data_IF_478335963591
#
_entry.id   IF_478335963591
#
_cell.length_a   1.000
_cell.length_b   1.000
_cell.length_c   1.000
_cell.angle_alpha   90.00
_cell.angle_beta   90.00
_cell.angle_gamma   90.00
#
_symmetry.space_group_name_H-M   'P 1'
#
loop_
_entity.id
_entity.type
_entity.pdbx_description
1 polymer ?
#
# COMPACT_ATOMS: atom_id res chain seq x y z
N UNK A 1 -20.90 -3.96 16.37
CA UNK A 1 -19.75 -2.92 15.96
C UNK A 1 -18.24 -4.76 15.86
N UNK A 2 -17.75 -4.52 14.97
CA UNK A 2 -17.08 -5.02 14.35
C UNK A 2 -15.70 -5.20 15.34
N UNK A 3 -15.42 -6.16 16.34
CA UNK A 3 -14.34 -6.40 17.02
C UNK A 3 -13.17 -6.51 15.78
N UNK A 4 -12.34 -5.76 15.48
CA UNK A 4 -11.19 -5.59 14.42
C UNK A 4 -10.35 -6.01 15.65
N UNK A 5 -9.55 -7.53 16.08
CA UNK A 5 -8.80 -7.47 17.10
C UNK A 5 -7.49 -6.58 16.67
N UNK A 6 -6.68 -5.88 17.67
CA UNK A 6 -5.17 -5.11 17.30
C UNK A 6 -4.40 -5.92 16.79
N UNK A 7 -4.47 -5.90 16.01
CA UNK A 7 -2.72 -6.84 15.46
C UNK A 7 -1.62 -6.08 16.26
N UNK A 8 -0.92 -6.53 17.35
CA UNK A 8 0.33 -6.70 18.18
C UNK A 8 1.15 -6.03 17.23
N UNK A 9 2.16 -5.03 17.55
CA UNK A 9 3.34 -4.70 17.26
C UNK A 9 4.13 -5.76 16.31
N UNK A 10 4.35 -6.76 16.90
CA UNK A 10 5.33 -7.90 16.53
C UNK A 10 4.30 -8.89 15.74
N UNK A 11 2.91 -8.58 14.92
CA UNK A 11 2.30 -9.64 13.99
C UNK A 11 2.44 -8.85 12.52
N UNK A 12 1.81 -7.09 13.24
CA UNK A 12 2.30 -6.20 12.16
C UNK A 12 3.26 -6.22 11.51
N UNK A 13 5.19 -5.99 12.13
CA UNK A 13 5.64 -6.41 11.22
C UNK A 13 6.14 -7.17 10.69
N UNK A 14 5.28 -8.76 11.21
CA UNK A 14 5.83 -9.51 10.36
C UNK A 14 4.92 -9.86 9.12
N UNK A 15 3.45 -8.88 9.51
CA UNK A 15 2.82 -8.92 8.55
C UNK A 15 3.28 -7.96 7.27
N UNK A 16 4.14 -6.75 7.61
CA UNK A 16 4.78 -5.48 6.90
C UNK A 16 5.79 -5.92 6.60
N UNK A 17 7.16 -6.27 6.35
CA UNK A 17 8.61 -6.65 6.97
C UNK A 17 8.44 -6.24 5.61
N UNK A 18 8.31 -6.35 4.17
CA UNK A 18 8.90 -6.24 2.53
C UNK A 18 8.17 -5.40 2.05
N UNK A 19 8.49 -4.46 1.37
CA UNK A 19 8.00 -3.64 0.31
C UNK A 19 6.87 -4.44 -0.67
N UNK A 20 7.45 -5.53 -1.04
CA UNK A 20 6.02 -6.16 -1.56
C UNK A 20 5.28 -6.75 -0.61
N UNK A 21 5.13 -7.03 0.49
CA UNK A 21 4.17 -7.22 1.26
C UNK A 21 3.01 -5.88 1.53
N UNK A 22 3.71 -4.51 1.57
CA UNK A 22 3.11 -3.67 1.58
C UNK A 22 2.53 -3.39 0.63
N UNK A 23 3.08 -3.46 -0.67
CA UNK A 23 2.34 -3.43 -1.66
C UNK A 23 1.24 -3.82 -1.85
N UNK A 24 1.08 -5.07 -1.79
CA UNK A 24 0.23 -6.03 -2.34
C UNK A 24 -0.99 -5.57 -1.74
N UNK A 25 -0.71 -5.02 -0.18
CA UNK A 25 -1.97 -4.63 1.26
C UNK A 25 -2.40 -3.64 0.25
N UNK A 26 -1.35 -2.29 0.12
CA UNK A 26 -1.92 -1.09 -0.62
C UNK A 26 -2.72 -1.74 -2.09
N UNK A 27 -2.30 -2.50 -2.40
CA UNK A 27 -2.90 -2.71 -3.97
C UNK A 27 -4.65 -2.97 -3.47
N UNK A 28 -5.20 -4.22 -2.47
CA UNK A 28 -6.41 -4.95 -2.34
C UNK A 28 -7.20 -3.74 -1.76
N UNK A 29 -6.25 -2.71 -0.90
CA UNK A 29 -6.97 -1.14 -0.66
C UNK A 29 -7.28 -0.17 -1.95
N UNK A 30 -6.58 0.02 -2.80
CA UNK A 30 -6.52 0.87 -3.60
C UNK A 30 -7.86 0.67 -5.05
N UNK A 31 -7.49 -1.11 -5.02
CA UNK A 31 -8.32 -1.96 -5.95
C UNK A 31 -9.46 -2.94 -5.42
N UNK A 32 -9.89 -3.08 -4.71
CA UNK A 32 -10.38 -4.37 -3.71
C UNK A 32 -11.26 -5.22 -4.46
N UNK A 33 -11.87 -4.78 -5.87
CA UNK A 33 -12.48 -5.57 -6.94
C UNK A 33 -11.70 -5.65 -8.08
N UNK A 34 -11.01 -5.69 -8.28
CA UNK A 34 -9.33 -5.99 -9.28
C UNK A 34 -8.91 -4.30 -9.55
N UNK A 35 -7.99 -4.27 -10.53
CA UNK A 35 -7.32 -2.97 -11.02
C UNK A 35 -8.44 -2.03 -11.76
N UNK A 36 -8.35 -0.45 -11.46
CA UNK A 36 -9.29 0.51 -12.32
C UNK A 36 -8.34 1.24 -12.30
N UNK A 37 -8.85 1.63 -13.64
CA UNK A 37 -7.43 2.90 -14.40
C UNK A 37 -8.18 4.40 -13.40
N UNK A 38 -7.24 5.22 -12.90
CA UNK A 38 -7.38 6.14 -12.41
C UNK A 38 -7.64 6.94 -13.68
N UNK A 39 -7.43 7.37 -15.04
CA UNK A 39 -7.88 8.08 -15.74
C UNK A 39 -9.36 7.93 -16.55
N UNK A 40 -9.70 6.45 -16.85
CA UNK A 40 -10.76 6.03 -17.54
C UNK A 40 -11.35 4.94 -17.49
N UNK A 41 -10.96 4.23 -15.79
CA UNK A 41 -11.93 3.88 -14.77
C UNK A 41 -11.80 2.19 -15.65
N UNK A 42 -10.92 1.85 -17.13
CA UNK A 42 -10.82 0.56 -17.28
C UNK A 42 -10.65 -0.51 -16.07
N UNK A 43 -11.02 -1.59 -16.31
CA UNK A 43 -10.51 -2.90 -15.76
C UNK A 43 -9.63 -3.84 -15.61
N UNK A 44 -9.50 -3.23 -16.72
CA UNK A 44 -7.82 -4.00 -17.13
C UNK A 44 -6.86 -3.32 -17.68
N UNK A 45 -5.31 -4.05 -17.40
CA UNK A 45 -3.93 -3.66 -17.27
C UNK A 45 -2.86 -4.44 -17.47
N UNK A 46 -2.16 -4.25 -18.21
CA UNK A 46 -0.95 -5.28 -18.47
C UNK A 46 -0.09 -5.07 -16.78
N UNK A 47 0.33 -5.77 -16.32
CA UNK A 47 1.19 -6.39 -15.09
C UNK A 47 3.14 -6.07 -16.04
N UNK A 48 3.34 -5.14 -15.73
CA UNK A 48 4.84 -4.78 -15.70
C UNK A 48 5.99 -5.58 -14.60
N UNK A 49 6.35 -6.69 -14.22
CA UNK A 49 7.07 -6.71 -13.04
C UNK A 49 8.66 -6.88 -13.21
N UNK A 50 9.06 -6.41 -14.43
CA UNK A 50 10.67 -5.97 -14.80
C UNK A 50 11.21 -4.94 -13.47
N UNK A 51 10.38 -4.43 -12.77
CA UNK A 51 10.95 -3.36 -11.94
C UNK A 51 11.06 -3.99 -10.14
N UNK A 52 11.45 -3.42 -9.25
CA UNK A 52 11.08 -3.74 -8.06
C UNK A 52 9.92 -3.84 -8.06
N UNK A 53 9.00 -2.64 -8.09
CA UNK A 53 7.54 -2.72 -7.71
C UNK A 53 6.61 -2.61 -9.26
N UNK A 54 5.65 -3.59 -8.90
CA UNK A 54 4.48 -3.84 -10.25
C UNK A 54 4.36 -2.25 -11.23
N UNK A 55 4.34 -2.38 -12.00
CA UNK A 55 4.10 -0.74 -12.80
C UNK A 55 2.45 -1.67 -13.82
N UNK A 56 1.30 -0.99 -13.48
CA UNK A 56 -0.05 -1.25 -14.33
C UNK A 56 -0.15 -0.25 -15.52
N UNK A 57 0.01 -0.93 -16.55
CA UNK A 57 -0.44 -0.19 -17.67
C UNK A 57 -1.50 -0.25 -18.37
N UNK A 58 -2.68 0.81 -18.05
CA UNK A 58 -4.10 0.46 -18.75
C UNK A 58 -3.98 -0.05 -20.07
N UNK A 59 -5.59 -1.25 -20.65
CA UNK A 59 -4.94 -1.55 -22.27
C UNK A 59 -5.52 -0.18 -22.73
N UNK A 60 -6.84 0.50 -22.54
CA UNK A 60 -7.57 1.26 -22.74
C UNK A 60 -7.02 2.54 -23.23
N UNK A 61 -6.13 3.15 -22.49
CA UNK A 61 -5.49 4.58 -22.76
C UNK A 61 -3.84 4.29 -22.47
N UNK A 62 -3.10 3.31 -21.92
CA UNK A 62 -1.57 3.29 -22.00
C UNK A 62 -1.40 4.26 -20.76
N UNK A 63 -2.19 4.11 -20.27
CA UNK A 63 -1.74 5.26 -18.70
C UNK A 63 -1.34 3.97 -17.88
N UNK A 64 0.06 4.63 -17.62
CA UNK A 64 0.94 3.67 -16.20
C UNK A 64 1.01 4.19 -14.96
N UNK A 65 0.22 3.21 -14.45
CA UNK A 65 0.37 3.92 -12.65
C UNK A 65 1.15 2.70 -12.14
N UNK A 66 1.70 3.30 -10.70
CA UNK A 66 1.64 2.01 -10.02
C UNK A 66 0.62 2.02 -8.43
N UNK A 67 0.97 0.99 -7.53
CA UNK A 67 -0.03 1.31 -6.17
C UNK A 67 0.36 2.47 -5.76
N UNK A 68 1.63 2.88 -5.99
CA UNK A 68 2.03 3.55 -4.93
C UNK A 68 2.50 4.76 -5.62
N UNK A 69 1.47 5.58 -6.92
CA UNK A 69 1.80 6.22 -7.97
C UNK A 69 1.29 7.30 -6.77
N UNK A 70 2.09 8.27 -6.81
CA UNK A 70 1.97 9.74 -5.81
C UNK A 70 2.78 9.61 -4.78
N UNK A 71 3.42 8.81 -3.85
CA UNK A 71 3.88 8.62 -2.66
C UNK A 71 5.26 8.61 -2.55
N UNK A 72 6.02 9.57 -2.07
CA UNK A 72 7.37 10.09 -1.87
C UNK A 72 8.14 8.97 -0.85
N UNK A 73 7.18 8.41 0.31
CA UNK A 73 7.98 7.28 1.19
C UNK A 73 8.07 5.91 0.74
N UNK A 74 9.04 5.82 1.36
CA UNK A 74 9.45 4.17 1.61
C UNK A 74 8.34 3.74 2.54
N UNK A 75 7.96 2.58 1.60
CA UNK A 75 6.78 1.76 2.55
C UNK A 75 6.72 1.01 3.56
N UNK A 76 7.95 0.57 3.74
CA UNK A 76 8.15 0.02 4.89
C UNK A 76 7.92 0.82 6.43
N UNK A 77 8.66 1.82 6.19
CA UNK A 77 8.45 2.96 7.45
C UNK A 77 7.07 3.78 7.14
N UNK A 78 6.54 3.69 6.44
CA UNK A 78 5.62 4.42 6.58
C UNK A 78 4.31 3.50 7.01
N UNK A 79 4.21 2.13 6.89
CA UNK A 79 3.46 1.36 6.97
C UNK A 79 3.42 1.63 8.62
N UNK A 80 4.91 1.59 9.24
CA UNK A 80 5.31 1.25 10.87
C UNK A 80 5.09 3.00 11.61
N UNK A 81 5.28 3.47 10.75
CA UNK A 81 4.34 5.18 11.08
C UNK A 81 3.06 5.26 11.32
N UNK A 82 2.01 4.76 10.49
CA UNK A 82 0.61 4.97 10.57
C UNK A 82 0.30 3.82 11.98
N UNK A 83 1.31 2.92 11.95
CA UNK A 83 0.73 2.01 13.11
C UNK A 83 1.41 2.72 14.37
N UNK A 84 2.18 3.08 14.47
CA UNK A 84 2.76 3.48 15.83
C UNK A 84 1.52 4.79 16.51
N UNK A 85 1.23 5.58 15.11
CA UNK A 85 0.35 6.93 15.47
C UNK A 85 -0.69 6.19 15.80
N UNK A 86 -1.22 5.01 15.05
CA UNK A 86 -2.81 4.91 15.18
C UNK A 86 -2.79 3.64 16.64
N UNK A 87 -1.54 3.29 17.50
CA UNK A 87 -1.83 2.81 18.67
C UNK A 87 -1.57 3.47 20.13
N UNK A 88 -0.80 4.59 19.57
CA UNK A 88 -0.13 5.31 20.70
C UNK A 88 -0.88 6.48 20.79
N UNK A 89 -1.68 6.32 22.12
CA UNK A 89 -2.48 7.39 22.74
C UNK A 89 -2.65 8.95 23.25
N UNK A 90 -1.31 8.65 23.20
CA UNK A 90 -0.44 10.30 23.51
C UNK A 90 0.80 10.39 22.26
N UNK A 91 0.66 9.99 21.34
CA UNK A 91 1.23 10.73 19.86
C UNK A 91 2.51 9.98 19.97
N UNK A 92 3.64 10.09 18.75
CA UNK A 92 4.68 9.81 18.36
C UNK A 92 5.52 10.36 17.65
N UNK A 93 6.80 10.97 18.54
CA UNK A 93 7.24 12.38 18.05
C UNK A 93 8.53 11.70 17.00
N UNK A 94 8.04 12.76 15.93
CA UNK A 94 8.52 12.65 14.72
C UNK A 94 10.15 12.01 14.42
N UNK A 95 10.60 12.50 15.40
CA UNK A 95 11.94 12.06 15.89
C UNK A 95 12.24 10.55 15.74
N UNK A 96 11.23 9.86 16.46
CA UNK A 96 11.17 8.39 16.67
C UNK A 96 11.10 7.55 15.83
N UNK A 97 10.49 8.30 14.20
CA UNK A 97 10.04 7.36 13.36
C UNK A 97 11.33 7.63 12.10
#
# INVERSE_FOLDING_TARGET
>A
MAKKEAMNLIQFQKAFQTEEACHRHLMKMKWPEGFCCPKCQHDKAYEITTRKLPLFECVRCHHQTTVIAGTIFDLVKWFWAVFLIAHDKRGVSATYL
#
